data_IF_612745369373
#
_entry.id   IF_612745369373
#
_cell.length_a   1.000
_cell.length_b   1.000
_cell.length_c   1.000
_cell.angle_alpha   90.00
_cell.angle_beta   90.00
_cell.angle_gamma   90.00
#
_symmetry.space_group_name_H-M   'P 1'
#
loop_
_entity.id
_entity.type
_entity.pdbx_description
1 polymer ?
#
# COMPACT_ATOMS: atom_id res chain seq x y z
N UNK A 1 -27.29 -22.60 -11.84
CA UNK A 1 -26.13 -21.75 -11.07
C UNK A 1 -26.88 -21.28 -9.74
N UNK A 2 -26.18 -21.93 -8.52
CA UNK A 2 -27.94 -21.64 -7.62
C UNK A 2 -27.01 -20.69 -7.17
N UNK A 3 -27.52 -19.33 -6.13
CA UNK A 3 -26.86 -18.51 -5.53
C UNK A 3 -26.74 -18.88 -4.23
N UNK A 4 -26.87 -19.84 -3.82
CA UNK A 4 -26.91 -20.12 -2.31
C UNK A 4 -25.92 -20.95 -1.68
N UNK A 5 -24.66 -21.03 -2.33
CA UNK A 5 -23.23 -21.23 -1.47
C UNK A 5 -22.61 -20.03 -1.98
N UNK A 6 -22.29 -19.20 -1.44
CA UNK A 6 -21.98 -18.12 -0.67
C UNK A 6 -21.42 -18.60 0.73
N UNK A 7 -20.18 -19.09 0.39
CA UNK A 7 -19.22 -19.53 1.85
C UNK A 7 -19.38 -18.07 2.44
N UNK A 8 -20.06 -17.72 3.17
CA UNK A 8 -19.94 -17.21 4.69
C UNK A 8 -18.27 -17.11 4.96
N UNK A 9 -17.81 -15.90 5.04
CA UNK A 9 -16.43 -15.91 6.82
C UNK A 9 -16.85 -16.48 7.57
N UNK A 10 -16.04 -17.67 7.80
CA UNK A 10 -16.01 -18.36 8.82
C UNK A 10 -15.81 -17.19 9.88
N UNK A 11 -15.93 -17.44 11.26
CA UNK A 11 -15.77 -17.18 12.58
C UNK A 11 -14.55 -16.97 12.58
N UNK A 12 -13.53 -17.90 11.86
CA UNK A 12 -11.48 -17.76 11.72
C UNK A 12 -11.72 -16.54 11.10
N UNK A 13 -12.42 -16.36 10.41
CA UNK A 13 -11.69 -15.20 9.20
C UNK A 13 -12.37 -13.69 10.29
N UNK A 14 -13.35 -13.73 10.77
CA UNK A 14 -13.28 -12.55 11.53
C UNK A 14 -12.46 -12.51 12.52
N UNK A 15 -12.06 -13.04 13.10
CA UNK A 15 -11.24 -13.06 14.25
C UNK A 15 -9.67 -12.76 13.69
N UNK A 16 -9.38 -13.75 12.81
CA UNK A 16 -8.37 -13.13 12.18
C UNK A 16 -8.21 -11.61 11.64
N UNK A 17 -8.98 -11.27 11.07
CA UNK A 17 -9.63 -9.94 11.06
C UNK A 17 -9.00 -8.82 12.32
N UNK A 18 -10.05 -8.78 13.15
CA UNK A 18 -9.67 -8.62 14.05
C UNK A 18 -8.25 -8.42 15.15
N UNK A 19 -7.80 -9.72 15.18
CA UNK A 19 -6.39 -10.08 15.53
C UNK A 19 -5.54 -9.15 14.49
N UNK A 20 -5.57 -8.80 13.43
CA UNK A 20 -4.55 -8.25 12.36
C UNK A 20 -4.60 -6.26 12.64
N UNK A 21 -5.94 -6.39 13.05
CA UNK A 21 -6.26 -4.92 13.25
C UNK A 21 -6.00 -4.60 14.76
N UNK A 22 -6.00 -5.48 15.96
CA UNK A 22 -5.26 -5.61 17.10
C UNK A 22 -3.84 -5.25 17.25
N UNK A 23 -3.32 -6.14 16.29
CA UNK A 23 -1.84 -6.04 16.08
C UNK A 23 -0.81 -5.15 16.25
N UNK A 24 -1.72 -4.40 14.66
CA UNK A 24 -1.37 -3.37 14.19
C UNK A 24 -1.37 -1.88 14.97
N UNK A 25 -2.54 -1.61 16.04
CA UNK A 25 -3.09 -1.22 16.92
C UNK A 25 -1.93 -0.93 18.04
N UNK A 26 -1.80 -2.39 18.61
CA UNK A 26 -0.73 -2.94 19.30
C UNK A 26 0.86 -2.67 18.99
N UNK A 27 0.79 -2.76 17.91
CA UNK A 27 2.51 -1.99 17.70
C UNK A 27 2.58 -0.67 17.61
N UNK A 28 1.28 0.13 17.26
CA UNK A 28 1.47 1.73 17.39
C UNK A 28 1.44 2.13 18.64
N UNK A 29 0.49 1.70 19.47
CA UNK A 29 0.49 1.94 20.96
C UNK A 29 2.00 1.35 21.67
N UNK A 30 2.46 0.34 21.15
CA UNK A 30 3.77 0.06 21.70
C UNK A 30 5.21 0.90 21.65
N UNK A 31 4.78 1.77 20.45
CA UNK A 31 6.06 2.45 20.17
C UNK A 31 5.04 3.92 20.35
N UNK A 32 4.41 4.12 20.55
CA UNK A 32 3.95 5.36 20.95
C UNK A 32 4.11 5.72 22.76
N UNK A 33 3.70 4.64 23.42
CA UNK A 33 3.75 3.98 24.92
C UNK A 33 5.27 4.33 25.52
N UNK A 34 5.91 2.96 25.13
CA UNK A 34 7.69 3.11 24.78
C UNK A 34 8.64 4.10 24.93
N UNK A 35 8.15 5.60 24.20
CA UNK A 35 8.88 5.86 23.40
C UNK A 35 9.05 7.10 24.15
N UNK A 36 8.38 7.58 24.98
CA UNK A 36 8.64 8.68 25.93
C UNK A 36 9.24 9.70 25.53
N UNK A 37 9.14 9.82 24.23
CA UNK A 37 9.79 10.64 23.38
C UNK A 37 9.31 10.77 21.85
N UNK A 38 8.03 11.73 22.00
CA UNK A 38 7.43 12.30 20.93
C UNK A 38 6.86 13.56 21.57
N UNK A 39 8.66 14.28 22.31
CA UNK A 39 8.14 15.63 22.93
C UNK A 39 8.82 16.54 21.80
N UNK A 40 9.36 16.51 20.83
CA UNK A 40 9.87 17.12 19.87
C UNK A 40 8.94 16.31 18.16
N UNK A 41 8.78 18.11 17.58
CA UNK A 41 7.99 17.75 16.24
C UNK A 41 8.81 16.73 15.20
N UNK A 42 10.31 17.53 14.94
CA UNK A 42 11.24 16.34 15.03
C UNK A 42 10.99 14.15 14.98
N UNK A 43 11.07 14.18 15.96
CA UNK A 43 10.78 13.06 16.28
C UNK A 43 9.32 12.51 16.12
N UNK A 44 8.43 13.23 15.72
CA UNK A 44 6.94 12.82 15.68
C UNK A 44 7.12 12.78 14.08
N UNK A 45 7.54 13.78 13.36
CA UNK A 45 7.03 13.91 11.97
C UNK A 45 8.69 13.09 10.95
N UNK A 46 10.15 13.28 11.41
CA UNK A 46 11.17 12.49 11.05
C UNK A 46 12.01 11.46 11.48
N UNK A 47 11.30 10.71 12.33
CA UNK A 47 11.02 9.53 13.25
C UNK A 47 12.85 9.51 13.91
N UNK A 48 13.53 10.82 14.27
CA UNK A 48 14.51 11.01 14.53
C UNK A 48 15.67 11.02 13.45
N UNK A 49 15.84 10.90 12.23
CA UNK A 49 16.97 10.12 10.85
C UNK A 49 17.17 9.28 11.43
N UNK A 50 17.30 8.17 12.39
CA UNK A 50 17.55 7.19 12.94
C UNK A 50 17.20 5.55 12.70
N UNK A 51 16.24 5.49 12.19
CA UNK A 51 15.40 4.84 11.52
C UNK A 51 17.02 3.75 10.36
N UNK A 52 16.59 2.40 10.91
CA UNK A 52 17.75 1.23 9.44
C UNK A 52 16.88 1.51 8.04
N UNK A 53 17.77 1.62 7.34
CA UNK A 53 17.43 1.51 6.05
C UNK A 53 16.23 0.64 5.62
N UNK A 54 16.06 -1.04 5.63
CA UNK A 54 15.36 -1.91 5.72
C UNK A 54 14.41 -1.65 6.24
N UNK A 55 13.72 -1.13 7.52
CA UNK A 55 12.05 -0.60 7.73
C UNK A 55 11.65 0.15 6.74
N UNK A 56 12.60 1.30 6.65
CA UNK A 56 12.36 2.70 5.65
C UNK A 56 11.94 2.16 4.61
N UNK A 57 12.92 1.05 3.56
CA UNK A 57 12.60 0.76 2.58
C UNK A 57 11.26 -0.65 2.27
N UNK A 58 11.21 -0.73 3.41
CA UNK A 58 9.31 -1.74 3.58
C UNK A 58 8.33 -0.98 3.70
N UNK A 59 8.43 -0.06 4.80
CA UNK A 59 7.58 1.08 4.96
C UNK A 59 7.25 1.77 3.46
N UNK A 60 8.02 2.13 2.43
CA UNK A 60 8.71 2.64 1.60
C UNK A 60 7.47 1.73 0.32
N UNK A 61 7.94 0.63 0.11
CA UNK A 61 7.19 -0.49 -0.58
C UNK A 61 5.77 -0.55 -0.54
N UNK A 62 5.70 -0.09 1.23
CA UNK A 62 4.18 -1.05 1.58
C UNK A 62 3.11 0.35 1.21
N UNK A 63 3.77 1.86 1.24
CA UNK A 63 3.34 3.02 0.81
C UNK A 63 2.60 2.96 -0.88
N UNK A 64 3.43 2.47 -1.70
CA UNK A 64 3.46 2.58 -2.98
C UNK A 64 2.23 1.05 -3.29
N UNK A 65 2.29 -0.18 -2.27
CA UNK A 65 1.70 -1.12 -2.46
C UNK A 65 0.42 -0.97 -1.95
N UNK A 66 -1.13 -0.20 -2.53
CA UNK A 66 -1.99 0.00 -2.33
C UNK A 66 -2.53 -1.19 -2.30
N UNK A 67 -3.67 -1.25 -1.68
CA UNK A 67 -5.61 -2.32 -2.03
C UNK A 67 -5.79 -2.40 -3.50
N UNK A 68 -5.77 -0.84 -3.30
CA UNK A 68 -6.19 -0.59 -5.15
C UNK A 68 -5.15 -1.40 -6.20
N UNK A 69 -3.86 -1.34 -5.59
CA UNK A 69 -2.93 -2.36 -6.78
C UNK A 69 -3.05 -3.92 -6.62
N UNK A 70 -3.20 -4.26 -5.41
CA UNK A 70 -3.19 -5.68 -5.41
C UNK A 70 -4.73 -6.42 -6.05
N UNK A 71 -5.66 -5.97 -6.24
CA UNK A 71 -6.91 -6.06 -6.35
C UNK A 71 -7.01 -5.84 -7.89
N UNK A 72 -6.64 -4.96 -8.30
CA UNK A 72 -6.49 -4.11 -9.78
C UNK A 72 -5.76 -4.78 -10.15
N UNK A 73 -4.33 -5.27 -10.19
CA UNK A 73 -3.34 -5.75 -11.12
C UNK A 73 -3.63 -7.12 -11.87
N UNK A 74 -4.19 -7.72 -11.11
CA UNK A 74 -4.03 -9.42 -11.15
C UNK A 74 -5.62 -8.93 -12.05
N UNK A 75 -6.65 -8.31 -11.82
CA UNK A 75 -7.65 -8.17 -12.82
C UNK A 75 -7.52 -7.54 -13.62
N UNK A 76 -6.76 -6.36 -14.26
CA UNK A 76 -6.14 -5.67 -15.40
C UNK A 76 -5.58 -6.87 -16.60
N UNK A 77 -4.62 -7.70 -15.88
CA UNK A 77 -3.88 -9.18 -16.57
C UNK A 77 -4.85 -10.14 -16.76
N UNK A 78 -5.72 -10.51 -16.28
CA UNK A 78 -6.97 -11.03 -16.60
C UNK A 78 -7.54 -10.61 -17.69
N UNK A 79 -8.04 -9.07 -18.04
CA UNK A 79 -8.94 -8.91 -18.99
C UNK A 79 -7.91 -8.03 -19.84
N UNK A 80 -7.00 -7.86 -19.88
CA UNK A 80 -6.03 -7.42 -21.30
C UNK A 80 -4.62 -7.54 -21.35
N UNK A 81 -4.18 -8.98 -20.49
CA UNK A 81 -3.14 -9.95 -20.75
C UNK A 81 -1.81 -9.08 -19.71
N UNK A 82 -0.73 -10.15 -20.46
CA UNK A 82 0.54 -9.51 -19.36
C UNK A 82 1.53 -8.02 -20.13
N UNK A 83 1.02 -7.66 -20.82
CA UNK A 83 1.72 -6.11 -20.91
C UNK A 83 1.39 -5.33 -19.88
N UNK A 84 0.94 -5.68 -19.00
CA UNK A 84 0.95 -4.40 -17.48
C UNK A 84 2.96 -4.92 -16.86
N UNK A 85 2.82 -5.95 -17.58
CA UNK A 85 4.72 -6.35 -16.48
C UNK A 85 5.65 -5.25 -16.93
N UNK A 86 5.39 -4.58 -18.45
CA UNK A 86 6.33 -3.19 -18.86
C UNK A 86 6.66 -1.89 -17.76
N UNK A 87 5.05 -1.73 -16.87
CA UNK A 87 4.80 -0.55 -15.91
C UNK A 87 6.14 -1.36 -14.73
N UNK A 88 6.18 -2.51 -14.17
CA UNK A 88 7.26 -2.98 -13.33
C UNK A 88 8.20 -2.37 -13.66
N UNK A 89 9.01 -2.47 -14.92
CA UNK A 89 10.35 -2.50 -15.40
C UNK A 89 10.36 -0.84 -15.98
N UNK A 90 9.41 0.38 -15.74
CA UNK A 90 9.66 1.42 -15.87
C UNK A 90 9.88 1.61 -14.61
N UNK A 91 9.29 1.18 -13.59
CA UNK A 91 9.06 1.54 -12.00
C UNK A 91 10.65 1.50 -11.69
N UNK A 92 11.18 0.74 -12.15
CA UNK A 92 12.72 0.32 -11.93
C UNK A 92 13.49 1.21 -12.08
N UNK A 93 13.71 1.60 -13.64
CA UNK A 93 13.94 2.31 -13.84
C UNK A 93 13.88 4.09 -13.63
N UNK A 94 12.57 4.36 -13.50
CA UNK A 94 11.96 5.89 -12.90
C UNK A 94 12.34 5.99 -11.57
N UNK A 95 12.90 4.90 -10.39
CA UNK A 95 13.38 4.68 -9.41
C UNK A 95 14.75 5.66 -9.26
N UNK A 96 15.31 4.88 -10.25
CA UNK A 96 17.38 5.40 -10.26
C UNK A 96 16.88 6.61 -10.50
N UNK A 97 16.27 7.81 -10.98
CA UNK A 97 16.22 9.01 -10.92
C UNK A 97 15.93 9.91 -9.56
N UNK A 98 15.28 9.58 -8.89
CA UNK A 98 15.02 9.87 -7.69
C UNK A 98 15.66 9.82 -6.35
N UNK A 99 16.73 8.29 -6.66
CA UNK A 99 17.50 7.68 -5.99
C UNK A 99 19.09 8.61 -6.08
N UNK A 100 19.63 9.09 -6.96
CA UNK A 100 20.90 9.56 -7.69
C UNK A 100 20.66 10.98 -7.72
N UNK A 101 19.07 11.41 -8.22
CA UNK A 101 19.39 13.09 -8.07
C UNK A 101 18.42 14.04 -7.10
N UNK A 102 17.50 13.61 -6.97
CA UNK A 102 16.70 13.72 -5.58
C UNK A 102 16.46 13.95 -4.36
N UNK A 103 16.87 12.95 -4.04
CA UNK A 103 17.42 12.17 -2.76
C UNK A 103 18.59 13.02 -2.27
N UNK A 104 20.01 12.59 -2.77
CA UNK A 104 20.96 13.72 -2.27
C UNK A 104 20.84 15.06 -2.05
N UNK A 105 19.77 15.80 -2.98
CA UNK A 105 19.69 17.21 -2.59
C UNK A 105 18.96 17.44 -1.54
N UNK A 106 17.79 16.72 -1.30
CA UNK A 106 16.68 17.20 -0.40
C UNK A 106 17.38 16.52 0.88
N UNK A 107 18.21 15.36 1.27
CA UNK A 107 18.67 14.89 1.91
C UNK A 107 19.96 15.90 2.76
N UNK A 108 20.66 16.67 2.03
CA UNK A 108 21.80 18.10 2.29
C UNK A 108 20.98 18.97 2.54
N UNK A 109 20.02 19.54 1.93
CA UNK A 109 19.20 20.39 2.91
C UNK A 109 18.66 20.44 3.80
N UNK A 110 18.32 19.47 4.78
CA UNK A 110 17.78 18.97 5.87
C UNK A 110 16.72 19.44 6.15
N UNK A 111 15.47 19.55 5.04
CA UNK A 111 14.28 20.12 5.14
C UNK A 111 13.57 19.12 5.53
N UNK A 112 12.09 19.60 6.27
CA UNK A 112 11.36 19.03 7.14
C UNK A 112 10.36 18.24 6.00
N UNK A 113 9.79 19.14 4.70
CA UNK A 113 9.07 18.91 3.48
C UNK A 113 9.64 18.84 2.39
N UNK A 114 9.29 18.34 1.34
CA UNK A 114 9.87 18.32 -0.07
C UNK A 114 9.40 19.54 -0.80
N UNK A 115 8.03 20.31 -0.39
CA UNK A 115 7.32 21.49 -0.60
C UNK A 115 8.28 22.56 -0.18
N UNK A 116 9.10 22.58 0.83
CA UNK A 116 10.26 23.38 1.26
C UNK A 116 11.30 23.45 0.30
N UNK A 117 11.84 23.07 -0.40
CA UNK A 117 12.41 23.15 -1.58
C UNK A 117 11.97 23.70 -2.52
N UNK A 118 11.05 23.97 -3.30
CA UNK A 118 10.07 24.88 -3.93
C UNK A 118 10.29 26.34 -3.39
N UNK A 119 10.01 26.48 -1.99
CA UNK A 119 10.05 27.70 -1.29
C UNK A 119 11.37 28.29 -1.64
N UNK A 120 12.86 27.66 -1.67
CA UNK A 120 14.12 27.54 -1.68
C UNK A 120 14.26 28.23 -2.95
N UNK A 121 13.68 27.83 -4.25
CA UNK A 121 13.89 27.68 -5.85
C UNK A 121 13.34 28.78 -6.56
N UNK A 122 11.90 29.20 -5.84
CA UNK A 122 11.33 29.91 -6.45
C UNK A 122 10.42 30.86 -5.94
N UNK A 123 9.42 30.65 -5.00
CA UNK A 123 8.51 31.66 -3.73
C UNK A 123 8.04 30.61 -3.47
N UNK A 124 7.56 30.87 -1.93
CA UNK A 124 6.61 30.85 -0.88
C UNK A 124 5.53 31.30 -1.40
N UNK A 125 4.96 31.15 -2.83
CA UNK A 125 3.28 30.98 -2.92
C UNK A 125 3.33 29.94 -4.43
N UNK A 126 4.46 29.37 -4.83
CA UNK A 126 4.31 27.83 -5.41
C UNK A 126 4.41 27.13 -4.48
N UNK A 127 5.85 27.20 -3.19
CA UNK A 127 5.23 26.10 -2.27
C UNK A 127 3.84 25.98 -1.46
N UNK A 128 2.81 27.14 -1.59
CA UNK A 128 1.52 26.75 -0.81
C UNK A 128 0.48 26.22 -1.91
N UNK A 129 0.84 26.81 -3.28
CA UNK A 129 -0.29 26.06 -4.72
C UNK A 129 0.54 24.39 -4.72
N UNK A 130 1.52 24.35 -4.65
CA UNK A 130 2.10 22.57 -4.40
C UNK A 130 1.80 21.79 -3.50
N UNK A 131 1.42 22.32 -1.61
CA UNK A 131 1.52 21.74 -1.04
C UNK A 131 -0.06 21.97 -0.86
N UNK A 132 -1.21 22.85 -1.50
CA UNK A 132 -2.32 22.78 -1.64
C UNK A 132 -2.89 21.35 -2.32
N UNK A 133 -2.42 21.53 -3.29
CA UNK A 133 -2.39 20.64 -4.95
C UNK A 133 -2.71 19.04 -3.99
N UNK A 134 -0.66 18.75 -3.19
CA UNK A 134 -0.77 17.72 -2.60
C UNK A 134 -1.31 17.29 -1.76
N UNK A 135 -2.24 17.82 -1.43
CA UNK A 135 -3.20 17.69 -0.02
C UNK A 135 -4.60 17.12 -0.17
N UNK A 136 -5.02 18.02 -1.28
CA UNK A 136 -5.79 17.57 -2.18
C UNK A 136 -5.77 16.55 -2.86
N UNK A 137 -4.77 16.23 -3.59
CA UNK A 137 -4.93 15.07 -3.92
C UNK A 137 -4.80 13.66 -3.23
N UNK A 138 -4.18 13.94 -2.08
CA UNK A 138 -3.86 12.98 -1.12
C UNK A 138 -5.41 12.98 -0.51
N UNK A 139 -5.95 13.51 -0.12
CA UNK A 139 -7.53 13.35 0.59
C UNK A 139 -8.60 12.68 -0.57
N UNK A 140 -8.55 13.02 -1.89
CA UNK A 140 -9.28 12.09 -2.56
C UNK A 140 -8.48 10.48 -2.72
N UNK A 141 -7.15 10.75 -3.17
CA UNK A 141 -6.52 9.33 -3.18
C UNK A 141 -6.61 8.02 -1.66
N UNK A 142 -6.38 8.80 -0.35
CA UNK A 142 -6.84 8.30 0.57
C UNK A 142 -8.29 7.37 0.83
N UNK A 143 -9.28 8.46 0.39
CA UNK A 143 -10.52 8.09 0.14
C UNK A 143 -10.54 6.44 -0.62
N UNK A 144 -10.02 6.76 -1.81
CA UNK A 144 -9.93 5.43 -2.64
C UNK A 144 -9.53 3.81 -2.09
N UNK A 145 -8.22 4.56 -1.02
CA UNK A 145 -7.73 3.37 -0.81
C UNK A 145 -8.46 2.69 0.38
N UNK A 146 -9.06 3.54 1.07
CA UNK A 146 -10.02 3.29 2.58
C UNK A 146 -11.39 2.35 2.00
N UNK A 147 -11.81 2.67 0.94
CA UNK A 147 -13.08 2.19 0.40
C UNK A 147 -12.67 0.92 -0.28
N UNK A 148 -11.71 0.87 -1.19
CA UNK A 148 -11.51 -0.38 -2.10
C UNK A 148 -11.41 -1.63 -1.26
N UNK A 149 -10.41 -1.88 -0.09
CA UNK A 149 -10.92 -2.93 0.52
C UNK A 149 -12.01 -3.18 1.49
N UNK A 150 -12.14 -2.14 1.86
CA UNK A 150 -14.03 -2.41 2.04
C UNK A 150 -14.87 -2.68 1.62
N UNK A 151 -14.91 -2.27 0.14
CA UNK A 151 -15.57 -2.74 -1.09
C UNK A 151 -15.50 -4.32 -1.38
N UNK A 152 -14.31 -4.74 -1.62
CA UNK A 152 -13.49 -6.08 -1.72
C UNK A 152 -14.31 -7.28 -0.48
N UNK A 153 -14.56 -6.48 0.89
CA UNK A 153 -14.92 -7.18 2.07
C UNK A 153 -16.19 -7.12 1.80
N UNK A 154 -17.05 -6.64 1.90
CA UNK A 154 -18.70 -6.40 1.42
C UNK A 154 -19.02 -7.36 0.38
N UNK A 155 -18.09 -7.23 -0.71
CA UNK A 155 -18.70 -8.12 -1.77
C UNK A 155 -18.72 -9.84 -1.52
N UNK A 156 -17.47 -9.78 -0.41
CA UNK A 156 -17.14 -11.40 -0.33
C UNK A 156 -18.22 -12.08 0.85
N UNK A 157 -18.26 -10.71 1.68
CA UNK A 157 -18.83 -11.28 2.96
C UNK A 157 -20.91 -10.62 3.75
N UNK A 158 -20.86 -9.94 2.84
CA UNK A 158 -21.90 -8.92 2.88
C UNK A 158 -22.24 -7.71 4.07
N UNK A 159 -21.12 -7.47 4.82
CA UNK A 159 -20.84 -7.02 6.02
C UNK A 159 -20.98 -5.46 5.29
N UNK A 160 -21.39 -4.33 6.70
CA UNK A 160 -21.79 -3.29 6.07
C UNK A 160 -20.54 -2.49 5.28
N UNK A 161 -20.51 -1.62 4.43
CA UNK A 161 -19.32 -1.26 3.56
C UNK A 161 -19.18 -0.18 4.59
N UNK A 162 -20.16 1.03 5.01
CA UNK A 162 -19.77 1.67 5.99
C UNK A 162 -19.05 1.83 7.01
N UNK A 163 -19.72 0.47 7.66
CA UNK A 163 -18.92 0.53 9.03
C UNK A 163 -17.46 -0.60 8.93
N UNK A 164 -16.93 -0.98 7.99
CA UNK A 164 -15.74 -1.67 7.80
C UNK A 164 -14.98 -0.05 7.28
N UNK A 165 -15.24 0.59 6.49
CA UNK A 165 -14.63 2.09 6.27
C UNK A 165 -14.49 2.64 7.37
N UNK A 166 -15.38 3.00 8.20
CA UNK A 166 -15.39 3.59 9.59
C UNK A 166 -14.42 2.98 10.66
N UNK A 167 -15.02 1.65 11.03
CA UNK A 167 -13.63 1.46 11.68
C UNK A 167 -12.18 1.24 11.67
N UNK A 168 -12.16 0.82 10.07
CA UNK A 168 -10.66 0.88 9.64
C UNK A 168 -9.85 2.00 9.85
N UNK A 169 -10.60 3.43 9.07
CA UNK A 169 -10.47 4.33 9.73
C UNK A 169 -10.08 5.11 10.42
N UNK A 170 -10.67 4.44 11.52
CA UNK A 170 -10.87 5.44 13.02
C UNK A 170 -9.54 4.55 13.36
N UNK A 171 -9.59 3.41 13.90
CA UNK A 171 -8.02 2.40 14.29
C UNK A 171 -6.82 3.12 12.78
N UNK A 172 -7.06 3.27 11.95
CA UNK A 172 -5.92 3.89 10.97
C UNK A 172 -5.22 5.38 11.57
N UNK A 173 -6.46 5.97 11.99
CA UNK A 173 -6.50 7.99 12.52
C UNK A 173 -5.59 7.31 13.80
N UNK A 174 -5.86 6.54 14.95
CA UNK A 174 -5.71 6.37 16.50
C UNK A 174 -4.56 6.00 16.39
N UNK A 175 -3.94 5.02 15.79
CA UNK A 175 -2.36 4.69 15.85
C UNK A 175 -1.57 5.42 15.18
N UNK A 176 -1.85 6.34 13.80
CA UNK A 176 -1.03 7.39 13.59
C UNK A 176 -0.86 8.51 14.02
N UNK A 177 -1.93 9.39 14.80
CA UNK A 177 -1.93 10.35 15.69
C UNK A 177 -1.41 10.11 16.56
N UNK A 178 -0.89 8.86 17.51
CA UNK A 178 -0.50 8.43 18.53
C UNK A 178 0.83 7.97 18.52
N UNK A 179 0.99 7.20 17.48
CA UNK A 179 2.42 6.91 17.55
C UNK A 179 3.32 7.46 16.48
N UNK A 180 3.16 8.51 15.59
CA UNK A 180 4.09 9.27 14.58
C UNK A 180 4.69 8.80 13.64
N UNK A 181 5.23 9.07 13.06
CA UNK A 181 6.17 8.63 12.01
C UNK A 181 6.72 7.24 12.20
N UNK A 182 7.72 7.00 13.12
CA UNK A 182 8.45 5.73 13.68
C UNK A 182 7.36 4.36 14.15
N UNK A 183 6.46 4.93 13.97
CA UNK A 183 5.23 3.78 14.47
C UNK A 183 4.47 3.80 13.62
N UNK A 184 4.25 4.32 12.24
CA UNK A 184 3.64 4.15 10.85
C UNK A 184 4.56 3.15 10.83
N UNK A 185 6.04 3.28 10.05
CA UNK A 185 7.23 2.49 9.32
C UNK A 185 7.05 1.31 9.97
N UNK A 186 6.87 0.80 11.48
CA UNK A 186 6.85 -0.58 12.14
C UNK A 186 5.56 -0.72 11.68
N UNK A 187 4.25 -0.58 11.46
CA UNK A 187 3.21 -0.92 11.44
C UNK A 187 3.25 -1.41 9.91
N UNK A 188 3.89 -0.45 9.19
CA UNK A 188 3.67 -0.60 7.60
C UNK A 188 5.13 -2.21 7.72
N UNK A 189 5.87 -2.28 7.81
CA UNK A 189 6.82 -3.98 8.02
C UNK A 189 6.24 -4.77 8.21
N UNK A 190 4.75 -4.66 9.21
CA UNK A 190 4.22 -5.75 9.77
C UNK A 190 3.41 -6.47 8.98
N UNK A 191 2.48 -4.94 7.93
CA UNK A 191 1.89 -5.44 7.01
C UNK A 191 2.02 -5.90 6.07
N UNK A 192 3.58 -4.90 5.13
CA UNK A 192 4.04 -5.81 4.18
C UNK A 192 4.70 -7.02 3.91
N UNK A 193 5.08 -7.61 5.02
CA UNK A 193 5.24 -9.08 5.53
C UNK A 193 3.74 -10.01 5.25
N UNK A 194 2.26 -9.57 5.94
CA UNK A 194 1.52 -10.33 6.00
C UNK A 194 1.03 -10.02 4.33
N UNK A 195 0.69 -9.12 3.87
CA UNK A 195 0.92 -9.18 2.38
C UNK A 195 1.53 -9.93 1.35
N UNK A 196 2.81 -9.95 1.52
CA UNK A 196 3.67 -10.73 0.69
C UNK A 196 3.47 -11.99 1.22
N UNK A 197 2.60 -12.45 2.30
CA UNK A 197 2.49 -13.52 2.79
C UNK A 197 1.38 -14.73 2.09
N UNK A 198 0.60 -13.51 2.37
CA UNK A 198 -1.18 -13.60 1.98
C UNK A 198 -1.23 -13.90 0.07
N UNK A 199 -0.17 -12.80 -0.30
CA UNK A 199 -0.26 -12.98 -1.96
C UNK A 199 0.57 -14.80 -2.31
N UNK A 200 1.26 -14.81 -1.54
CA UNK A 200 2.45 -16.14 -1.86
C UNK A 200 1.04 -17.07 -1.31
N UNK A 201 0.47 -17.60 -0.54
CA UNK A 201 -0.28 -18.26 -0.38
C UNK A 201 -1.35 -18.55 -1.43
N UNK A 202 -1.86 -17.30 -1.78
CA UNK A 202 -3.27 -17.36 -3.05
C UNK A 202 -2.25 -17.97 -4.07
N UNK A 203 -1.16 -17.66 -4.22
CA UNK A 203 -0.30 -17.97 -5.75
C UNK A 203 -0.43 -19.68 -5.62
N UNK A 204 0.07 -19.77 -4.64
CA UNK A 204 0.42 -21.80 -4.10
C UNK A 204 -0.61 -22.59 -3.99
N UNK A 205 -1.79 -21.84 -3.51
CA UNK A 205 -3.06 -22.66 -3.48
C UNK A 205 -3.83 -22.72 -5.06
N UNK A 206 -3.97 -21.42 -5.42
CA UNK A 206 -4.43 -20.96 -7.08
C UNK A 206 -3.67 -22.17 -7.97
N UNK A 207 -2.34 -22.30 -7.49
CA UNK A 207 -1.29 -23.35 -9.13
C UNK A 207 -2.06 -24.65 -8.44
N UNK A 208 -2.43 -25.38 -7.33
CA UNK A 208 -2.30 -26.30 -6.62
C UNK A 208 -4.06 -27.03 -7.03
N UNK A 209 -5.15 -25.95 -6.77
CA UNK A 209 -6.27 -26.13 -7.42
C UNK A 209 -5.93 -26.14 -9.19
N UNK A 210 -5.23 -25.14 -10.18
CA UNK A 210 -5.44 -25.46 -11.46
C UNK A 210 -4.98 -26.57 -11.97
N UNK A 211 -4.32 -27.68 -11.21
CA UNK A 211 -3.45 -28.55 -11.65
C UNK A 211 -2.41 -28.64 -11.60
N UNK A 212 -1.92 -27.56 -11.00
CA UNK A 212 0.44 -27.97 -11.17
C UNK A 212 0.48 -26.55 -12.12
N UNK A 213 1.62 -25.79 -11.97
CA UNK A 213 2.31 -25.09 -12.97
C UNK A 213 1.95 -25.15 -14.59
N UNK A 214 2.23 -26.48 -14.98
CA UNK A 214 2.24 -26.42 -16.16
C UNK A 214 1.06 -26.07 -16.77
N UNK A 215 -0.56 -26.18 -15.84
CA UNK A 215 -1.25 -26.60 -16.41
C UNK A 215 -2.31 -25.01 -16.84
N UNK A 216 -1.71 -24.34 -15.39
CA UNK A 216 -1.37 -22.84 -15.53
C UNK A 216 -1.19 -21.89 -16.85
N UNK A 217 0.14 -22.29 -16.81
CA UNK A 217 1.05 -22.11 -17.96
C UNK A 217 0.08 -22.46 -19.48
N UNK A 218 -0.27 -23.40 -19.67
CA UNK A 218 -1.54 -24.15 -21.15
C UNK A 218 -2.56 -23.14 -21.09
N UNK A 219 -3.23 -23.12 -19.64
CA UNK A 219 -4.61 -21.82 -19.91
C UNK A 219 -4.23 -20.33 -20.39
N UNK A 220 -3.27 -20.18 -20.16
CA UNK A 220 -2.75 -18.47 -19.89
C UNK A 220 -2.16 -18.55 -21.51
N UNK A 221 -1.28 -19.53 -22.16
CA UNK A 221 -1.28 -19.89 -23.70
C UNK A 221 -2.68 -19.75 -24.50
N UNK A 222 -3.94 -21.21 -23.97
CA UNK A 222 -4.75 -21.43 -24.59
C UNK A 222 -6.03 -20.16 -24.66
N UNK A 223 -5.71 -19.24 -23.59
CA UNK A 223 -6.88 -18.08 -23.24
C UNK A 223 -6.23 -17.06 -24.05
N UNK A 224 -5.28 -16.86 -24.65
CA UNK A 224 -4.20 -15.80 -25.74
C UNK A 224 -4.00 -14.73 -24.67
N UNK A 225 -3.34 -14.86 -23.28
CA UNK A 225 -3.31 -13.84 -22.26
C UNK A 225 -1.59 -13.48 -22.29
N UNK A 226 -0.73 -14.24 -22.95
CA UNK A 226 0.62 -13.85 -23.08
C UNK A 226 0.55 -12.72 -24.15
N UNK A 227 0.45 -11.68 -24.31
CA UNK A 227 0.85 -10.63 -25.05
C UNK A 227 2.18 -10.83 -24.66
N UNK A 228 2.73 -10.51 -26.39
CA UNK A 228 4.04 -9.85 -26.23
C UNK A 228 4.24 -8.35 -26.64
N UNK A 229 5.58 -7.74 -26.84
CA UNK A 229 5.13 -6.13 -26.78
C UNK A 229 4.70 -5.75 -27.81
N UNK A 230 3.79 -5.84 -28.19
CA UNK A 230 2.30 -5.14 -28.58
C UNK A 230 2.52 -4.28 -29.10
N UNK A 231 3.75 -3.21 -29.78
CA UNK A 231 3.89 -2.01 -29.77
C UNK A 231 2.84 -1.06 -31.34
N UNK A 232 1.95 -2.01 -31.79
CA UNK A 232 0.91 -1.46 -32.01
C UNK A 232 -0.16 -0.64 -31.88
N UNK A 233 -0.30 0.59 -32.51
CA UNK A 233 -0.63 2.17 -31.73
C UNK A 233 -2.40 1.75 -32.39
N UNK A 234 -2.47 0.65 -33.01
CA UNK A 234 -3.96 0.99 -33.51
C UNK A 234 -5.15 -0.37 -32.82
#
# INVERSE_FOLDING_TARGET
>A
MNPAQYKHFAVVDYVIFALLLAASVAIGLYYALSGGRQRTTQEFLMADRSMHCLPVSLSLIASFQSAVAIIGVPAEIYAHGTQYWFIGCAYILGLLIPAHVFIPVLYRLHLTSAYQYLELRFSKTVRICGTLTFIFQMVVYMGVCVYTPAFALNAVTGFELWGAVLATGLVCMLYTTIGGLKAVIWTDVFQTVVMFAGQLAVIVVGVQRTGGVSEVWRKVLEGNRISGVDLNPD
#
